data_IF_981783058957
#
_entry.id   IF_981783058957
#
_cell.length_a   1.000
_cell.length_b   1.000
_cell.length_c   1.000
_cell.angle_alpha   90.00
_cell.angle_beta   90.00
_cell.angle_gamma   90.00
#
_symmetry.space_group_name_H-M   'P 1'
#
loop_
_entity.id
_entity.type
_entity.pdbx_description
1 polymer ?
#
# COMPACT_ATOMS: atom_id res chain seq x y z
N UNK A 1 17.57 -29.05 -17.84
CA UNK A 1 18.20 -27.81 -17.68
C UNK A 1 18.39 -27.41 -16.19
N UNK A 2 19.46 -27.62 -15.45
CA UNK A 2 19.51 -27.36 -14.29
C UNK A 2 19.32 -26.39 -13.59
N UNK A 3 18.51 -26.20 -12.35
CA UNK A 3 18.48 -24.56 -12.00
C UNK A 3 19.65 -24.23 -11.29
N UNK A 4 20.47 -23.23 -11.92
CA UNK A 4 21.40 -22.60 -11.16
C UNK A 4 21.12 -22.60 -9.47
N UNK A 5 22.01 -22.57 -8.69
CA UNK A 5 21.96 -22.70 -7.32
C UNK A 5 22.11 -20.64 -6.82
N UNK A 6 22.66 -20.30 -7.52
CA UNK A 6 23.09 -19.15 -7.45
C UNK A 6 21.37 -18.14 -7.06
N UNK A 7 20.83 -18.71 -8.01
CA UNK A 7 19.55 -18.01 -8.16
C UNK A 7 18.34 -18.77 -6.93
N UNK A 8 18.69 -19.83 -6.50
CA UNK A 8 17.39 -20.40 -5.02
C UNK A 8 18.02 -19.54 -4.18
N UNK A 9 19.03 -19.21 -3.96
CA UNK A 9 19.65 -18.36 -2.50
C UNK A 9 19.18 -17.08 -2.65
N UNK A 10 19.16 -16.29 -3.93
CA UNK A 10 18.75 -14.82 -3.65
C UNK A 10 17.05 -14.67 -3.56
N UNK A 11 16.51 -15.80 -4.24
CA UNK A 11 14.83 -15.90 -3.82
C UNK A 11 14.60 -16.47 -2.53
N UNK A 12 15.36 -16.61 -1.75
CA UNK A 12 15.16 -17.28 -0.29
C UNK A 12 15.25 -15.56 0.32
N UNK A 13 16.38 -15.50 0.59
CA UNK A 13 16.56 -14.28 0.84
C UNK A 13 15.30 -12.91 0.52
N UNK A 14 15.02 -12.38 -0.34
CA UNK A 14 14.07 -11.98 -1.44
C UNK A 14 12.44 -12.53 -0.36
N UNK A 15 12.81 -13.34 -0.11
CA UNK A 15 11.85 -14.04 0.40
C UNK A 15 11.59 -13.99 2.08
N UNK A 16 12.58 -13.87 2.90
CA UNK A 16 12.75 -13.63 4.12
C UNK A 16 12.68 -11.95 4.65
N UNK A 17 13.03 -11.52 3.28
CA UNK A 17 12.98 -9.78 3.68
C UNK A 17 11.35 -9.01 3.69
N UNK A 18 10.85 -10.00 2.34
CA UNK A 18 9.55 -9.88 2.20
C UNK A 18 8.60 -9.80 3.29
N UNK A 19 8.89 -10.94 4.34
CA UNK A 19 8.12 -10.25 6.11
C UNK A 19 7.74 -9.10 6.02
N UNK A 20 8.49 -8.33 6.03
CA UNK A 20 8.68 -6.98 6.58
C UNK A 20 7.01 -6.44 5.68
N UNK A 21 6.83 -6.70 4.15
CA UNK A 21 5.81 -6.60 3.45
C UNK A 21 4.30 -7.35 4.29
N UNK A 22 4.45 -8.32 4.78
CA UNK A 22 3.24 -9.22 5.20
C UNK A 22 2.78 -8.78 6.29
N UNK A 23 3.65 -7.97 7.69
CA UNK A 23 3.62 -7.28 8.83
C UNK A 23 3.34 -5.98 8.54
N UNK A 24 3.75 -5.07 7.05
CA UNK A 24 3.02 -4.06 7.01
C UNK A 24 1.88 -3.53 7.43
N UNK A 25 0.82 -4.32 6.53
CA UNK A 25 -0.57 -4.23 7.17
C UNK A 25 -1.13 -3.86 8.50
N UNK A 26 -0.46 -5.20 9.25
CA UNK A 26 -0.87 -5.71 10.56
C UNK A 26 -0.72 -3.89 11.85
N UNK A 27 0.73 -3.75 11.13
CA UNK A 27 1.61 -2.24 11.58
C UNK A 27 0.88 -1.44 11.63
N UNK A 28 0.52 -0.84 10.17
CA UNK A 28 -0.51 0.10 10.17
C UNK A 28 -1.86 0.46 10.68
N UNK A 29 -2.20 -1.08 10.75
CA UNK A 29 -3.53 -1.05 11.85
C UNK A 29 -3.95 -1.08 12.92
N UNK A 30 -2.55 -1.68 13.16
CA UNK A 30 -2.85 -1.75 14.93
C UNK A 30 -2.10 -0.01 15.37
N UNK A 31 -1.34 0.96 14.64
CA UNK A 31 -0.88 1.93 14.87
C UNK A 31 -1.84 3.07 14.56
N UNK A 32 -2.73 2.95 13.78
CA UNK A 32 -4.15 3.51 12.83
C UNK A 32 -5.46 3.46 13.95
N UNK A 33 -5.56 2.34 14.75
CA UNK A 33 -6.12 2.13 15.52
C UNK A 33 -6.10 2.50 16.75
N UNK A 34 -5.07 2.41 17.14
CA UNK A 34 -4.34 2.99 18.37
C UNK A 34 -4.76 4.69 18.48
N UNK A 35 -4.06 4.90 17.14
CA UNK A 35 -4.52 6.84 17.36
C UNK A 35 -5.52 7.22 17.44
N UNK A 36 -6.48 6.57 16.65
CA UNK A 36 -7.88 7.04 16.42
C UNK A 36 -8.72 6.78 17.66
N UNK A 37 -8.22 5.68 18.64
CA UNK A 37 -8.43 5.82 20.11
C UNK A 37 -8.34 6.83 20.90
N UNK A 38 -6.99 6.89 20.67
CA UNK A 38 -6.44 8.14 21.80
C UNK A 38 -6.56 9.64 21.41
N UNK A 39 -7.17 9.65 20.23
CA UNK A 39 -7.20 11.38 19.79
C UNK A 39 -8.43 11.78 20.56
N UNK A 40 -8.37 13.03 20.86
CA UNK A 40 -9.75 13.83 21.49
C UNK A 40 -10.79 13.97 20.24
N UNK A 41 -11.97 13.89 20.16
CA UNK A 41 -12.74 14.63 19.01
C UNK A 41 -12.64 13.75 17.85
N UNK A 42 -11.55 13.01 17.80
CA UNK A 42 -11.57 12.37 16.13
C UNK A 42 -12.60 11.42 16.32
N UNK A 43 -13.42 11.73 15.07
CA UNK A 43 -14.38 10.36 14.09
C UNK A 43 -13.69 9.63 13.37
N UNK A 44 -13.64 8.75 13.53
CA UNK A 44 -13.24 7.43 12.69
C UNK A 44 -13.96 7.14 11.05
N UNK A 45 -15.67 7.72 11.64
CA UNK A 45 -16.59 7.87 10.44
C UNK A 45 -16.17 8.72 9.40
N UNK A 46 -16.13 10.07 10.15
CA UNK A 46 -16.41 11.24 9.15
C UNK A 46 -15.31 11.41 8.82
N UNK A 47 -14.18 11.31 9.97
CA UNK A 47 -12.70 12.04 9.37
C UNK A 47 -11.52 10.87 8.89
N UNK A 48 -10.71 11.31 8.06
CA UNK A 48 -9.87 10.80 7.05
C UNK A 48 -8.52 10.32 8.26
N UNK A 49 -7.50 9.43 7.92
CA UNK A 49 -6.35 8.90 8.81
C UNK A 49 -5.41 10.31 8.51
N UNK A 50 -5.40 10.79 7.50
CA UNK A 50 -4.63 12.15 7.10
C UNK A 50 -5.07 13.13 7.97
N UNK A 51 -5.89 13.36 8.69
CA UNK A 51 -6.66 14.04 9.30
C UNK A 51 -5.68 13.58 11.33
N UNK A 52 -5.18 12.66 11.80
CA UNK A 52 -4.62 12.14 12.87
C UNK A 52 -3.03 12.71 12.71
N UNK A 53 -2.64 12.82 11.34
CA UNK A 53 -1.19 13.39 11.05
C UNK A 53 -0.90 14.79 11.15
N UNK A 54 -2.09 15.23 11.35
CA UNK A 54 -2.12 17.23 11.08
C UNK A 54 -0.96 17.72 12.36
N UNK A 55 -0.62 18.85 11.92
CA UNK A 55 0.51 19.35 13.04
C UNK A 55 -0.67 19.86 14.43
N UNK A 56 -1.75 20.01 14.46
CA UNK A 56 -2.66 20.54 15.45
C UNK A 56 -3.03 19.38 15.94
N UNK A 57 -3.08 17.91 15.55
CA UNK A 57 -3.90 16.65 16.04
C UNK A 57 -2.83 16.47 17.39
N UNK A 58 -3.65 16.00 18.66
CA UNK A 58 -2.75 15.21 19.62
C UNK A 58 -1.90 13.64 18.48
N UNK A 59 -1.22 13.63 19.37
CA UNK A 59 -0.61 12.17 18.90
C UNK A 59 -0.08 12.30 17.24
N UNK A 60 0.23 13.34 16.40
CA UNK A 60 0.48 13.60 15.08
C UNK A 60 1.42 12.61 14.76
N UNK A 61 2.80 12.75 15.68
CA UNK A 61 4.11 12.18 15.37
C UNK A 61 3.42 10.56 15.02
N UNK A 62 2.80 9.80 16.16
CA UNK A 62 1.93 8.42 15.99
C UNK A 62 1.88 7.71 14.61
N UNK A 63 0.44 9.12 14.56
CA UNK A 63 0.23 8.38 13.01
C UNK A 63 1.20 8.45 11.64
N UNK A 64 1.60 9.10 11.59
CA UNK A 64 3.09 9.79 10.95
C UNK A 64 3.93 8.90 11.08
N UNK A 65 4.55 8.17 12.37
CA UNK A 65 5.62 7.08 12.09
C UNK A 65 4.47 5.72 11.68
N UNK A 66 3.07 5.98 11.93
CA UNK A 66 2.26 4.65 11.56
C UNK A 66 2.76 4.71 9.30
N UNK A 67 2.33 6.31 9.33
CA UNK A 67 2.48 5.94 7.64
C UNK A 67 3.59 5.97 7.10
N UNK A 68 4.81 5.87 7.99
CA UNK A 68 6.36 6.26 7.15
C UNK A 68 6.97 4.43 7.63
N UNK A 69 6.56 4.41 8.56
CA UNK A 69 6.71 2.64 8.60
C UNK A 69 6.37 1.50 8.04
N UNK A 70 5.00 2.05 7.52
CA UNK A 70 4.19 1.22 6.61
C UNK A 70 4.86 1.33 4.98
N UNK A 71 5.14 2.64 4.95
CA UNK A 71 5.85 3.06 3.40
C UNK A 71 7.37 2.46 3.32
N UNK A 72 7.73 2.25 4.60
CA UNK A 72 9.09 1.55 4.27
C UNK A 72 9.32 0.13 4.40
N UNK A 73 8.38 -0.49 5.27
CA UNK A 73 8.28 -1.88 5.21
C UNK A 73 7.53 -2.92 3.56
N UNK A 74 6.78 -1.85 3.49
CA UNK A 74 5.96 -2.19 1.74
C UNK A 74 7.43 -2.24 0.98
N UNK A 75 8.33 -1.40 0.51
CA UNK A 75 9.14 -1.56 -0.28
C UNK A 75 9.74 -3.33 -0.44
N UNK A 76 10.02 -3.85 0.32
CA UNK A 76 10.18 -5.22 0.31
C UNK A 76 9.14 -5.95 -1.02
N UNK A 77 8.08 -5.65 -0.97
CA UNK A 77 7.42 -6.33 -1.50
C UNK A 77 7.63 -6.18 -2.88
N UNK A 78 8.10 -4.98 -3.43
CA UNK A 78 8.42 -4.86 -4.68
C UNK A 78 9.29 -5.97 -5.41
N UNK A 79 10.68 -6.61 -4.71
CA UNK A 79 11.28 -7.21 -5.40
C UNK A 79 10.67 -9.00 -5.47
N UNK A 80 9.79 -8.90 -4.35
CA UNK A 80 9.14 -10.08 -4.22
C UNK A 80 8.19 -10.64 -5.22
N UNK A 81 7.48 -9.87 -5.81
CA UNK A 81 6.51 -9.64 -7.07
C UNK A 81 7.79 -9.66 -8.20
N UNK A 82 8.98 -9.02 -8.18
CA UNK A 82 9.52 -9.09 -9.29
C UNK A 82 10.21 -10.73 -9.53
N UNK A 83 10.65 -11.39 -8.67
CA UNK A 83 11.12 -12.44 -8.93
C UNK A 83 9.83 -13.70 -9.25
N UNK A 84 8.96 -13.11 -8.58
CA UNK A 84 7.26 -13.95 -8.62
C UNK A 84 7.21 -13.80 -10.05
N UNK A 85 7.37 -12.52 -10.89
CA UNK A 85 7.14 -12.30 -12.32
C UNK A 85 8.05 -13.06 -13.43
N UNK A 86 7.47 -14.50 -14.15
CA UNK A 86 8.47 -14.36 -15.19
C UNK A 86 9.19 -13.68 -16.30
N UNK A 87 8.64 -12.88 -16.26
CA UNK A 87 8.72 -11.20 -17.53
C UNK A 87 9.34 -10.54 -16.89
N UNK A 88 10.67 -9.70 -17.32
CA UNK A 88 11.62 -9.30 -16.55
C UNK A 88 11.39 -7.83 -16.63
N UNK A 89 10.69 -7.43 -17.68
CA UNK A 89 10.30 -6.04 -17.89
C UNK A 89 9.08 -5.88 -17.20
N UNK A 90 8.03 -6.56 -16.79
CA UNK A 90 6.95 -6.43 -15.97
C UNK A 90 6.99 -6.40 -14.66
N UNK A 91 8.24 -7.46 -14.26
CA UNK A 91 8.51 -7.57 -13.10
C UNK A 91 9.09 -6.23 -12.43
N UNK A 92 9.97 -5.57 -13.80
CA UNK A 92 10.52 -4.34 -13.24
C UNK A 92 9.37 -3.05 -13.12
N UNK A 93 8.77 -2.95 -14.00
CA UNK A 93 7.57 -2.41 -14.02
C UNK A 93 7.04 -2.20 -12.41
N UNK A 94 6.42 -3.15 -12.19
CA UNK A 94 6.06 -4.01 -10.83
C UNK A 94 6.28 -3.27 -9.67
N UNK A 95 7.96 -3.98 -10.01
CA UNK A 95 8.62 -3.07 -8.57
C UNK A 95 8.63 -1.66 -8.08
N UNK A 96 9.27 -1.13 -9.88
CA UNK A 96 8.92 0.59 -9.63
C UNK A 96 7.84 1.12 -9.01
N UNK A 97 6.45 0.81 -9.79
CA UNK A 97 5.41 0.91 -9.25
C UNK A 97 5.23 0.76 -7.87
N UNK A 98 5.77 -0.19 -7.14
CA UNK A 98 5.81 -0.98 -5.57
C UNK A 98 6.81 0.48 -5.00
N UNK A 99 7.42 0.70 -5.66
CA UNK A 99 8.45 1.58 -5.34
C UNK A 99 8.32 2.80 -5.44
N UNK A 100 7.44 3.65 -5.75
CA UNK A 100 6.93 4.87 -6.04
C UNK A 100 5.88 4.88 -5.05
N UNK A 101 5.10 3.45 -5.20
CA UNK A 101 4.32 3.59 -3.97
C UNK A 101 4.66 3.54 -2.86
N UNK A 102 5.63 3.25 -1.80
CA UNK A 102 6.20 3.64 -0.84
C UNK A 102 6.54 4.64 -0.55
N UNK A 103 7.65 5.24 -1.60
CA UNK A 103 7.68 6.84 -1.40
C UNK A 103 6.99 7.75 -1.63
N UNK A 104 6.21 7.91 -2.21
CA UNK A 104 5.30 8.55 -2.34
C UNK A 104 4.44 8.80 -1.04
N UNK A 105 4.05 6.96 0.02
CA UNK A 105 3.61 7.36 1.09
C UNK A 105 4.95 7.70 1.95
N UNK A 106 5.80 7.97 1.81
CA UNK A 106 7.07 8.90 2.96
C UNK A 106 6.39 9.92 2.39
N UNK A 107 6.20 10.97 1.40
CA UNK A 107 6.29 11.90 1.28
C UNK A 107 4.67 12.58 1.49
N UNK A 108 3.95 11.68 1.70
CA UNK A 108 2.30 12.02 2.12
C UNK A 108 2.58 12.14 3.98
N UNK A 109 3.42 11.23 4.51
CA UNK A 109 3.65 11.64 5.63
C UNK A 109 4.24 12.74 6.04
N UNK A 110 5.55 13.01 5.44
CA UNK A 110 6.56 14.76 5.43
C UNK A 110 4.81 15.57 5.62
N UNK A 111 4.77 15.93 4.26
CA UNK A 111 3.00 16.99 4.08
C UNK A 111 2.13 16.83 4.94
N UNK A 112 1.85 17.76 5.80
CA UNK A 112 0.63 17.61 6.50
C UNK A 112 -0.60 17.97 5.55
N UNK A 113 -1.72 17.32 5.45
CA UNK A 113 -3.16 17.92 5.06
C UNK A 113 -3.13 19.11 5.83
N UNK A 114 -4.22 19.85 4.69
CA UNK A 114 -4.84 21.00 4.62
C UNK A 114 -3.82 22.44 5.46
N UNK A 115 -2.35 21.94 5.49
CA UNK A 115 -2.04 22.64 5.52
C UNK A 115 -1.23 23.70 4.90
N UNK A 116 -1.48 25.18 5.14
CA UNK A 116 -1.83 26.38 4.11
C UNK A 116 -0.28 27.13 3.92
N UNK A 117 0.48 26.11 4.19
CA UNK A 117 1.93 26.78 4.34
C UNK A 117 2.44 26.52 2.89
N UNK A 118 2.90 27.04 2.81
CA UNK A 118 3.43 27.53 1.39
C UNK A 118 4.32 26.73 1.16
N UNK A 119 5.24 25.97 0.65
CA UNK A 119 6.12 24.74 0.71
C UNK A 119 7.14 25.54 -1.14
N UNK A 120 7.25 24.38 -1.81
CA UNK A 120 8.19 24.66 -2.71
C UNK A 120 7.46 24.90 -3.85
N UNK A 121 8.03 26.11 -4.95
CA UNK A 121 6.78 26.99 -5.79
C UNK A 121 5.58 27.37 -6.06
N UNK A 122 5.39 27.55 -4.99
CA UNK A 122 3.77 28.19 -4.28
C UNK A 122 2.81 27.30 -4.24
N UNK A 123 3.02 25.90 -4.14
CA UNK A 123 2.30 24.84 -3.51
C UNK A 123 1.86 24.91 -2.40
N UNK A 124 0.91 24.48 -1.39
CA UNK A 124 0.43 24.33 -0.34
C UNK A 124 1.18 23.19 -0.31
N UNK A 125 1.43 22.65 1.18
CA UNK A 125 2.04 21.71 1.90
C UNK A 125 0.99 20.72 1.65
N UNK A 126 -0.11 21.06 2.04
CA UNK A 126 -1.95 20.37 1.86
C UNK A 126 -2.05 19.44 0.83
N UNK A 127 -1.51 20.52 -1.21
CA UNK A 127 -1.02 20.26 -1.92
C UNK A 127 -0.33 19.42 -2.58
N UNK A 128 1.10 19.17 -1.88
CA UNK A 128 2.07 18.17 -2.06
C UNK A 128 1.28 16.99 -1.53
N UNK A 129 0.73 16.74 -0.34
CA UNK A 129 0.50 15.64 0.40
C UNK A 129 -0.76 14.88 -0.81
N UNK A 130 -1.22 15.90 -1.30
CA UNK A 130 -2.89 15.31 -2.24
C UNK A 130 -1.92 14.88 -3.49
N UNK A 131 -1.42 15.65 -3.98
CA UNK A 131 -0.42 15.19 -5.16
C UNK A 131 0.34 13.61 -5.35
N UNK A 132 1.38 14.01 -3.80
CA UNK A 132 1.74 12.36 -3.45
C UNK A 132 0.81 10.93 -2.88
N UNK A 133 -0.14 11.39 -2.12
CA UNK A 133 -1.13 10.24 -2.17
C UNK A 133 -1.61 9.88 -3.22
N UNK A 134 -2.08 10.67 -3.88
CA UNK A 134 -2.73 10.25 -5.36
C UNK A 134 -1.54 9.31 -6.45
N UNK A 135 -0.63 9.61 -6.74
CA UNK A 135 1.14 9.14 -7.09
C UNK A 135 1.15 7.64 -6.76
N UNK A 136 0.91 7.57 -5.14
CA UNK A 136 0.85 6.27 -4.58
C UNK A 136 -0.30 5.52 -4.89
N UNK A 137 -1.44 5.91 -5.10
CA UNK A 137 -2.78 5.00 -5.45
C UNK A 137 -2.97 4.85 -6.52
N UNK A 138 -2.20 5.51 -7.65
CA UNK A 138 -2.46 4.59 -8.86
C UNK A 138 -1.36 3.91 -9.17
N UNK A 139 0.01 4.15 -8.47
CA UNK A 139 0.90 3.31 -8.77
C UNK A 139 0.55 1.78 -8.18
N UNK A 140 0.61 1.93 -6.78
CA UNK A 140 -0.39 0.61 -6.81
C UNK A 140 -1.42 -0.58 -7.19
N UNK A 141 -2.57 0.54 -7.21
CA UNK A 141 -3.98 0.27 -8.53
C UNK A 141 -3.12 -0.71 -9.30
N UNK A 142 -1.99 0.08 -10.38
CA UNK A 142 -1.63 -0.55 -11.69
C UNK A 142 -0.90 -1.57 -10.86
N UNK A 143 0.18 -1.65 -10.08
CA UNK A 143 0.74 -2.41 -9.87
C UNK A 143 -0.17 -4.37 -9.50
N UNK A 144 -1.20 -3.59 -8.78
CA UNK A 144 -2.30 -4.37 -8.82
C UNK A 144 -2.76 -5.13 -10.19
N UNK A 145 -3.30 -4.45 -10.62
CA UNK A 145 -3.70 -4.70 -11.92
C UNK A 145 -2.78 -5.12 -13.11
N UNK A 146 -1.62 -5.21 -13.67
CA UNK A 146 -0.07 -5.98 -13.56
C UNK A 146 -0.19 -7.27 -12.97
N UNK A 147 0.02 -7.48 -11.68
CA UNK A 147 0.24 -8.62 -11.17
C UNK A 147 -0.72 -9.55 -11.14
N UNK A 148 -2.37 -9.28 -11.43
CA UNK A 148 -2.76 -10.25 -11.50
C UNK A 148 -3.06 -11.29 -12.96
N UNK A 149 -2.77 -10.39 -14.11
CA UNK A 149 -2.18 -10.90 -15.58
C UNK A 149 -0.84 -11.79 -15.52
N UNK A 150 0.17 -11.20 -14.91
CA UNK A 150 1.60 -11.49 -15.18
C UNK A 150 1.86 -12.98 -13.89
N UNK A 151 1.29 -12.70 -12.50
CA UNK A 151 1.21 -13.36 -11.32
C UNK A 151 0.50 -15.16 -11.71
N UNK A 152 -0.22 -14.80 -12.57
CA UNK A 152 -0.98 -15.72 -12.67
C UNK A 152 -0.09 -17.00 -13.12
N UNK A 153 1.29 -17.34 -13.60
CA UNK A 153 1.95 -18.28 -13.97
C UNK A 153 2.31 -18.94 -12.71
N UNK A 154 2.68 -18.27 -11.77
CA UNK A 154 3.50 -18.65 -10.56
C UNK A 154 2.55 -18.90 -9.50
N UNK A 155 1.23 -17.99 -9.24
CA UNK A 155 0.38 -18.83 -8.35
C UNK A 155 -0.79 -19.73 -8.64
N UNK A 156 -1.31 -19.65 -9.87
CA UNK A 156 -1.82 -20.51 -10.30
C UNK A 156 -3.32 -21.12 -9.99
N UNK A 157 -4.17 -20.04 -9.27
CA UNK A 157 -5.14 -19.84 -9.02
C UNK A 157 -6.18 -18.88 -9.20
N UNK A 158 -7.26 -20.10 -9.49
CA UNK A 158 -8.38 -19.07 -9.85
C UNK A 158 -9.13 -18.38 -8.47
N UNK A 159 -9.42 -18.59 -7.44
CA UNK A 159 -9.52 -17.73 -6.67
C UNK A 159 -8.88 -16.86 -5.79
N UNK A 160 -7.33 -16.93 -5.87
CA UNK A 160 -6.74 -15.60 -5.66
C UNK A 160 -6.74 -14.43 -6.86
N UNK A 161 -6.91 -14.71 -7.89
CA UNK A 161 -7.49 -13.90 -9.21
C UNK A 161 -8.40 -13.53 -9.04
N UNK A 162 -9.91 -14.30 -8.52
CA UNK A 162 -10.77 -13.98 -8.39
C UNK A 162 -10.56 -12.27 -7.33
N UNK A 163 -10.36 -13.10 -6.17
CA UNK A 163 -9.73 -12.50 -4.92
C UNK A 163 -9.32 -10.89 -5.46
N UNK A 164 -8.34 -10.99 -5.89
CA UNK A 164 -7.62 -10.18 -6.58
C UNK A 164 -8.13 -8.88 -7.57
N UNK A 165 -9.28 -9.82 -8.37
CA UNK A 165 -10.04 -8.65 -9.35
C UNK A 165 -11.51 -8.28 -8.09
N UNK A 166 -11.56 -8.70 -7.16
CA UNK A 166 -12.73 -7.82 -6.31
C UNK A 166 -12.31 -6.75 -5.67
N UNK A 167 -10.98 -7.08 -5.27
CA UNK A 167 -9.82 -6.25 -4.19
C UNK A 167 -9.87 -4.93 -5.22
N UNK A 168 -9.43 -5.15 -6.70
CA UNK A 168 -9.39 -3.79 -7.79
C UNK A 168 -10.88 -3.19 -7.70
N UNK A 169 -11.98 -3.91 -8.03
CA UNK A 169 -13.19 -3.13 -7.67
C UNK A 169 -13.33 -2.12 -6.52
N UNK A 170 -13.01 -3.31 -5.75
CA UNK A 170 -13.70 -2.56 -4.23
C UNK A 170 -12.62 -1.24 -3.97
N UNK A 171 -11.28 -1.20 -4.59
CA UNK A 171 -10.29 -0.33 -3.97
C UNK A 171 -10.80 0.87 -5.23
N UNK A 172 -11.23 0.64 -5.90
CA UNK A 172 -12.05 1.49 -7.14
C UNK A 172 -12.69 2.04 -6.66
N UNK A 173 -13.82 1.75 -5.92
CA UNK A 173 -15.37 2.18 -5.35
C UNK A 173 -14.70 3.06 -4.65
N UNK A 174 -14.08 2.09 -3.17
CA UNK A 174 -13.71 3.51 -2.35
C UNK A 174 -12.63 4.52 -2.70
N UNK A 175 -11.94 4.67 -3.43
CA UNK A 175 -11.19 5.73 -4.18
C UNK A 175 -11.92 6.49 -4.75
N UNK A 176 -12.79 6.33 -5.59
CA UNK A 176 -14.01 7.26 -6.04
C UNK A 176 -15.16 8.05 -4.82
N UNK A 177 -14.89 7.12 -4.01
CA UNK A 177 -16.26 7.39 -3.06
C UNK A 177 -15.49 8.84 -1.73
N UNK A 178 -14.28 8.28 -1.90
CA UNK A 178 -12.95 9.68 -1.20
C UNK A 178 -12.15 10.35 -1.84
N UNK A 179 -12.41 10.09 -2.67
CA UNK A 179 -10.92 10.80 -3.75
C UNK A 179 -11.14 11.97 -4.81
N UNK A 180 -12.26 12.30 -4.68
CA UNK A 180 -13.08 13.16 -5.96
C UNK A 180 -13.87 14.63 -4.74
N UNK A 181 -13.58 15.35 -4.61
CA UNK A 181 -14.32 16.26 -4.19
C UNK A 181 -15.68 16.80 -4.87
N UNK A 182 -15.79 17.00 -6.19
CA UNK A 182 -16.95 17.08 -6.55
C UNK A 182 -17.91 15.86 -6.82
N UNK A 183 -17.49 14.38 -6.31
CA UNK A 183 -17.96 12.99 -6.51
C UNK A 183 -17.70 12.38 -5.38
N UNK A 184 -17.98 12.72 -4.20
CA UNK A 184 -18.01 12.02 -2.80
C UNK A 184 -19.08 11.78 -2.65
N UNK A 185 -19.52 10.63 -3.04
CA UNK A 185 -20.61 9.60 -2.90
C UNK A 185 -21.16 10.10 -1.56
N UNK A 186 -20.68 9.67 -0.69
CA UNK A 186 -21.05 9.68 0.95
C UNK A 186 -20.35 10.91 1.92
N UNK A 187 -20.25 12.19 1.42
CA UNK A 187 -19.98 13.23 2.27
C UNK A 187 -19.50 12.77 3.71
N UNK A 188 -20.18 12.44 4.86
CA UNK A 188 -20.03 12.16 6.20
C UNK A 188 -19.75 10.88 6.16
N UNK A 189 -18.65 10.24 5.24
CA UNK A 189 -18.33 8.93 5.30
C UNK A 189 -17.10 8.83 5.13
N UNK A 190 -16.33 10.27 5.21
CA UNK A 190 -15.06 10.23 4.24
C UNK A 190 -14.10 9.49 4.84
N UNK A 191 -13.94 9.61 6.14
CA UNK A 191 -13.25 8.43 7.04
C UNK A 191 -13.12 6.95 6.99
N UNK A 192 -14.65 6.84 7.10
CA UNK A 192 -15.03 5.13 6.17
C UNK A 192 -14.69 4.67 5.18
N UNK A 193 -14.69 5.32 3.94
CA UNK A 193 -14.43 5.40 2.81
C UNK A 193 -12.65 5.48 2.37
N UNK A 194 -12.00 6.29 3.18
CA UNK A 194 -10.54 6.13 3.34
C UNK A 194 -10.02 4.55 3.69
N UNK A 195 -10.87 4.43 5.11
CA UNK A 195 -10.57 3.36 5.38
C UNK A 195 -10.33 1.90 4.65
N UNK A 196 -11.80 1.80 4.26
CA UNK A 196 -12.03 1.04 2.99
C UNK A 196 -11.48 0.71 2.08
N UNK A 197 -10.56 2.29 1.42
CA UNK A 197 -9.41 1.73 0.44
C UNK A 197 -8.34 1.59 0.69
N UNK A 198 -7.72 2.08 2.32
CA UNK A 198 -6.90 1.11 2.94
C UNK A 198 -6.48 -0.21 3.14
N UNK A 199 -7.76 -0.35 3.50
CA UNK A 199 -8.02 -1.80 3.90
C UNK A 199 -8.01 -3.20 2.67
N UNK A 200 -8.67 -2.50 2.01
CA UNK A 200 -8.90 -3.20 0.60
C UNK A 200 -7.14 -3.66 -0.23
N UNK A 201 -6.04 -2.26 -0.69
CA UNK A 201 -5.09 -2.51 -0.55
C UNK A 201 -3.83 -3.34 0.37
N UNK A 202 -4.20 -2.93 1.90
CA UNK A 202 -3.17 -4.08 2.02
C UNK A 202 -3.95 -5.64 2.79
N UNK A 203 -5.16 -5.58 2.85
CA UNK A 203 -5.87 -6.88 2.58
C UNK A 203 -4.89 -7.88 1.28
N UNK A 204 -4.88 -7.32 0.19
CA UNK A 204 -4.21 -7.95 -1.21
C UNK A 204 -2.55 -7.63 -1.19
N UNK A 205 -2.18 -7.03 -0.44
CA UNK A 205 -0.55 -7.08 -0.09
C UNK A 205 0.03 -8.36 1.04
N UNK A 206 -0.98 -8.56 1.80
CA UNK A 206 -1.14 -9.25 3.27
C UNK A 206 -1.22 -10.62 2.27
N UNK A 207 -2.13 -10.86 1.55
CA UNK A 207 -2.70 -12.45 0.71
C UNK A 207 -1.84 -12.63 -0.10
N UNK A 208 -0.99 -11.55 -1.07
CA UNK A 208 -0.07 -11.90 -1.90
C UNK A 208 1.24 -11.92 -1.61
N UNK A 209 1.96 -11.43 -0.68
CA UNK A 209 2.49 -11.90 -0.16
C UNK A 209 3.19 -12.97 0.23
N UNK A 210 1.87 -13.67 1.59
CA UNK A 210 1.89 -14.77 2.19
C UNK A 210 2.06 -15.89 1.35
N UNK A 211 1.13 -15.75 0.09
CA UNK A 211 1.07 -16.99 -0.81
C UNK A 211 2.59 -16.87 -2.14
N UNK A 212 2.76 -15.74 -2.38
CA UNK A 212 4.37 -15.56 -2.78
C UNK A 212 5.77 -15.73 -2.16
N UNK A 213 5.71 -15.68 -0.75
CA UNK A 213 6.58 -16.37 0.42
C UNK A 213 6.72 -17.91 0.02
N UNK A 214 5.28 -18.49 0.77
CA UNK A 214 4.65 -19.69 0.63
C UNK A 214 5.53 -20.15 -0.47
N UNK A 215 4.98 -20.35 -2.00
CA UNK A 215 5.29 -20.71 -3.16
C UNK A 215 7.15 -20.97 -3.20
N UNK A 216 7.51 -19.92 -3.16
CA UNK A 216 9.24 -19.82 -3.09
C UNK A 216 9.71 -20.71 -1.96
N UNK A 217 9.01 -21.16 -0.74
CA UNK A 217 9.87 -22.23 0.33
C UNK A 217 9.08 -23.64 0.03
N UNK A 218 8.05 -23.39 -0.86
CA UNK A 218 7.50 -24.95 -1.56
C UNK A 218 8.51 -25.79 -2.91
N UNK A 219 8.96 -24.56 -3.69
CA UNK A 219 9.89 -24.49 -4.43
C UNK A 219 11.05 -24.98 -4.37
N UNK A 220 11.77 -24.98 -2.97
CA UNK A 220 12.97 -25.20 -2.61
C UNK A 220 13.13 -26.43 -2.14
N UNK A 221 12.30 -26.95 -1.52
CA UNK A 221 11.84 -28.54 -0.98
C UNK A 221 11.98 -29.36 -2.17
N UNK A 222 11.78 -29.15 -3.57
CA UNK A 222 11.79 -30.02 -4.46
C UNK A 222 13.01 -29.88 -5.34
#
# INVERSE_FOLDING_TARGET
MGKNPKYHTYRNWISYVAVFSLIAPIYFMGISTYASIITPDYSVMSQAYSVLARHQMPNAVLMTSGFLGYALMIQTLGPLLFVNTYNKSFGVLIWVLVFLYGISGIFASIYKDASTQETIWNLSEGSLHDLASRIGFFSILIAIIISIAKLNKTINSSTWRVFSILIVILTIFFAISFGIDGARLFPNHVGLMQRGFFLTIMLWIFVTTAICIFINFKENKK
#
